data_IF_036665629306
#
_entry.id   IF_036665629306
#
_cell.length_a   1.000
_cell.length_b   1.000
_cell.length_c   1.000
_cell.angle_alpha   90.00
_cell.angle_beta   90.00
_cell.angle_gamma   90.00
#
_symmetry.space_group_name_H-M   'P 1'
#
loop_
_entity.id
_entity.type
_entity.pdbx_description
1 polymer ?
#
# COMPACT_ATOMS: atom_id res chain seq x y z
N UNK A 1 23.55 -7.95 -14.85
CA UNK A 1 22.70 -9.08 -15.25
C UNK A 1 21.89 -9.68 -14.20
N UNK A 2 21.76 -9.35 -12.70
CA UNK A 2 20.14 -9.49 -12.12
C UNK A 2 19.66 -8.57 -11.84
N UNK A 3 20.43 -6.92 -12.26
CA UNK A 3 19.20 -6.03 -12.27
C UNK A 3 17.96 -5.87 -13.18
N UNK A 4 18.32 -6.40 -14.02
CA UNK A 4 16.64 -6.41 -14.71
C UNK A 4 15.85 -7.21 -14.52
N UNK A 5 16.09 -8.29 -13.89
CA UNK A 5 15.20 -9.30 -13.22
C UNK A 5 14.38 -9.42 -11.93
N UNK A 6 15.45 -8.22 -11.21
CA UNK A 6 15.01 -7.23 -9.89
C UNK A 6 13.85 -6.13 -10.54
N UNK A 7 13.75 -5.49 -11.41
CA UNK A 7 13.17 -4.38 -11.57
C UNK A 7 11.70 -5.05 -12.41
N UNK A 8 11.83 -6.18 -13.35
CA UNK A 8 10.87 -7.11 -13.64
C UNK A 8 10.09 -7.71 -12.69
N UNK A 9 10.73 -7.77 -11.68
CA UNK A 9 9.96 -8.31 -10.38
C UNK A 9 8.89 -7.39 -9.53
N UNK A 10 9.39 -5.92 -9.53
CA UNK A 10 9.16 -5.20 -8.40
C UNK A 10 7.97 -4.38 -9.55
N UNK A 11 8.26 -4.34 -10.68
CA UNK A 11 6.54 -4.33 -11.72
C UNK A 11 5.59 -5.22 -11.36
N UNK A 12 6.21 -6.33 -11.30
CA UNK A 12 4.98 -7.86 -11.28
C UNK A 12 4.15 -7.05 -9.63
N UNK A 13 5.11 -6.85 -8.71
CA UNK A 13 4.69 -6.52 -7.24
C UNK A 13 3.90 -5.42 -7.30
N UNK A 14 3.91 -3.99 -8.14
CA UNK A 14 3.48 -3.22 -8.29
C UNK A 14 1.76 -3.60 -9.37
N UNK A 15 1.69 -4.20 -10.05
CA UNK A 15 1.04 -4.52 -11.06
C UNK A 15 -0.50 -5.70 -9.98
N UNK A 16 0.26 -6.44 -8.99
CA UNK A 16 -0.07 -7.81 -8.97
C UNK A 16 -1.32 -6.37 -7.69
N UNK A 17 -0.08 -5.62 -7.06
CA UNK A 17 -0.82 -4.71 -5.66
C UNK A 17 -1.71 -3.58 -6.42
N UNK A 18 -1.52 -3.14 -7.42
CA UNK A 18 -2.80 -2.62 -8.15
C UNK A 18 -4.22 -2.92 -8.68
N UNK A 19 -4.09 -4.36 -9.01
CA UNK A 19 -4.75 -5.45 -9.36
C UNK A 19 -5.89 -5.64 -8.46
N UNK A 20 -4.62 -5.95 -6.78
CA UNK A 20 -5.62 -6.66 -5.59
C UNK A 20 -6.78 -5.46 -5.27
N UNK A 21 -5.68 -4.17 -5.34
CA UNK A 21 -6.50 -3.09 -4.76
C UNK A 21 -7.58 -2.59 -5.23
N UNK A 22 -7.63 -2.40 -6.86
CA UNK A 22 -8.46 -1.90 -7.75
C UNK A 22 -10.18 -2.27 -6.98
N UNK A 23 -10.43 -4.26 -6.73
CA UNK A 23 -11.19 -4.21 -6.52
C UNK A 23 -11.83 -3.44 -4.95
N UNK A 24 -11.12 -2.94 -4.47
CA UNK A 24 -11.65 -2.16 -2.92
C UNK A 24 -12.13 -0.87 -3.05
N UNK A 25 -13.24 -0.71 -2.15
CA UNK A 25 -13.51 0.89 -2.60
C UNK A 25 -12.86 1.51 -1.50
N UNK A 26 -12.50 1.13 -0.53
CA UNK A 26 -12.24 2.49 0.82
C UNK A 26 -10.64 2.54 0.09
N UNK A 27 -10.33 3.46 0.76
CA UNK A 27 -8.90 4.18 0.26
C UNK A 27 -7.88 3.50 1.31
N UNK A 28 -8.57 3.72 2.85
CA UNK A 28 -8.30 3.10 3.75
C UNK A 28 -7.83 1.27 3.95
N UNK A 29 -8.82 0.72 3.51
CA UNK A 29 -8.56 -0.38 3.46
C UNK A 29 -7.43 -0.96 2.17
N UNK A 30 -7.45 -0.20 1.07
CA UNK A 30 -6.12 -0.56 0.34
C UNK A 30 -5.16 -0.32 1.49
N UNK A 31 -4.76 0.63 1.55
CA UNK A 31 -3.33 1.17 2.81
C UNK A 31 -3.30 0.19 3.80
N UNK A 32 -4.07 -0.31 4.40
CA UNK A 32 -3.83 -1.51 5.47
C UNK A 32 -3.54 -3.00 4.59
N UNK A 33 -4.82 -3.54 3.31
CA UNK A 33 -4.09 -4.76 3.22
C UNK A 33 -2.44 -4.25 2.24
N UNK A 34 -2.15 -3.15 1.76
CA UNK A 34 -0.70 -3.07 1.60
C UNK A 34 0.38 -3.31 2.12
N UNK A 35 0.09 -2.15 3.99
CA UNK A 35 0.76 -2.66 4.36
C UNK A 35 0.80 -3.30 5.40
N UNK A 36 0.21 -4.80 5.59
CA UNK A 36 -0.11 -5.62 6.07
C UNK A 36 0.64 -6.78 5.09
N UNK A 37 0.59 -6.48 3.89
CA UNK A 37 1.84 -7.13 2.70
C UNK A 37 3.41 -6.46 2.95
N UNK A 38 3.50 -6.20 3.91
CA UNK A 38 4.61 -5.73 3.98
C UNK A 38 5.73 -4.43 3.07
N UNK A 39 5.10 -4.16 2.27
CA UNK A 39 5.12 -2.81 1.50
C UNK A 39 5.31 -1.66 2.40
N UNK A 40 6.16 -1.13 1.80
CA UNK A 40 6.94 0.32 2.27
C UNK A 40 5.63 1.50 1.96
N UNK A 41 5.17 2.58 2.77
CA UNK A 41 4.71 3.52 2.54
C UNK A 41 5.13 4.26 1.57
N UNK A 42 5.80 4.40 1.04
CA UNK A 42 6.28 5.22 -0.38
C UNK A 42 5.73 4.12 -1.11
N UNK A 43 5.95 3.11 -1.48
CA UNK A 43 5.89 2.16 -2.47
C UNK A 43 3.95 2.10 -2.84
N UNK A 44 3.55 2.24 -1.47
CA UNK A 44 1.84 2.20 -1.49
C UNK A 44 1.29 3.48 -2.07
N UNK A 45 2.01 4.43 -1.39
CA UNK A 45 1.93 5.75 -2.18
C UNK A 45 1.62 5.74 -3.83
N UNK A 46 2.96 5.45 -3.94
CA UNK A 46 3.03 4.95 -5.47
C UNK A 46 2.07 4.18 -6.21
N UNK A 47 1.31 3.24 -6.12
CA UNK A 47 0.99 2.16 -6.30
C UNK A 47 -0.79 2.65 -6.45
N UNK A 48 -1.14 3.42 -5.15
CA UNK A 48 -2.64 4.02 -4.96
C UNK A 48 -2.20 5.39 -5.40
N UNK A 49 -0.82 5.98 -5.91
CA UNK A 49 -1.59 7.85 -6.51
C UNK A 49 -1.50 8.61 -5.35
N UNK A 50 -1.38 8.40 -4.08
CA UNK A 50 -1.70 9.26 -3.10
C UNK A 50 -0.33 9.66 -2.35
N UNK A 51 -0.23 10.47 -1.53
CA UNK A 51 1.07 11.04 -0.70
C UNK A 51 1.50 9.96 0.30
N UNK A 52 2.50 9.39 0.68
CA UNK A 52 3.42 8.84 2.04
C UNK A 52 2.75 9.30 3.42
N UNK A 53 2.94 10.70 3.16
CA UNK A 53 1.99 11.27 4.85
C UNK A 53 0.49 11.04 4.74
N UNK A 54 -0.47 10.89 3.77
CA UNK A 54 -1.71 9.99 3.62
C UNK A 54 -1.61 8.74 4.01
N UNK A 55 -0.49 8.16 3.60
CA UNK A 55 -0.50 6.28 4.28
C UNK A 55 -0.63 6.65 5.49
N UNK A 56 0.89 7.36 5.89
CA UNK A 56 1.28 7.18 7.67
C UNK A 56 0.20 7.60 8.54
N UNK A 57 -0.77 8.98 7.72
CA UNK A 57 -2.00 9.20 9.12
C UNK A 57 -2.52 8.42 8.86
N UNK A 58 -2.97 7.75 7.89
CA UNK A 58 -3.76 6.26 7.79
C UNK A 58 -3.75 5.21 8.48
N UNK A 59 -2.41 4.97 8.58
CA UNK A 59 -1.86 3.66 8.78
C UNK A 59 -1.99 4.08 10.75
N UNK A 60 -1.75 5.26 11.24
CA UNK A 60 -1.52 6.08 12.89
C UNK A 60 -3.26 6.06 13.12
N UNK A 61 -3.85 6.61 12.13
CA UNK A 61 -5.26 6.53 12.46
C UNK A 61 -5.91 4.95 12.89
N UNK A 62 -5.33 4.22 11.78
CA UNK A 62 -6.07 2.66 12.15
C UNK A 62 -5.33 1.83 13.70
N UNK A 63 -3.98 2.34 13.84
CA UNK A 63 -3.35 1.99 14.85
C UNK A 63 -4.06 2.20 16.23
N UNK A 64 -4.78 3.72 15.99
CA UNK A 64 -5.32 4.30 17.30
C UNK A 64 -6.35 3.11 17.63
N UNK A 65 -6.57 2.58 19.26
CA UNK A 65 -7.59 2.05 19.70
C UNK A 65 -8.84 2.62 19.05
N UNK A 66 -10.23 2.28 18.66
CA UNK A 66 -11.04 3.24 18.69
C UNK A 66 -11.56 3.05 20.12
N UNK A 67 -11.54 4.71 20.32
CA UNK A 67 -11.76 5.09 21.68
C UNK A 67 -13.38 5.04 21.60
N UNK A 68 -13.81 3.39 22.23
CA UNK A 68 -15.35 3.11 22.68
C UNK A 68 -15.58 4.02 23.30
N UNK A 69 -16.49 4.53 22.80
CA UNK A 69 -17.59 6.12 23.15
C UNK A 69 -18.40 5.28 24.20
#
# INVERSE_FOLDING_TARGET
MNEEILEKLDILIRLQAAALTAAMESSKEKILFLSAAGLRPTLVADILGTTANNVNVTLSKSRKPSKAK
#
